data_IF_786860451507
#
_entry.id   IF_786860451507
#
_cell.length_a   1.000
_cell.length_b   1.000
_cell.length_c   1.000
_cell.angle_alpha   90.00
_cell.angle_beta   90.00
_cell.angle_gamma   90.00
#
_symmetry.space_group_name_H-M   'P 1'
#
loop_
_entity.id
_entity.type
_entity.pdbx_description
1 polymer ?
#
# COMPACT_ATOMS: atom_id res chain seq x y z
N UNK A 1 37.01 -4.85 3.14
CA UNK A 1 36.47 -4.22 3.46
C UNK A 1 34.70 -3.53 2.10
N UNK A 2 33.91 -5.00 2.08
CA UNK A 2 33.30 -4.78 0.84
C UNK A 2 31.79 -3.89 1.68
N UNK A 3 31.67 -3.25 0.53
CA UNK A 3 30.43 -2.40 -0.14
C UNK A 3 29.08 -2.61 0.79
N UNK A 4 28.60 -2.05 1.23
CA UNK A 4 27.46 -1.82 1.57
C UNK A 4 26.05 -2.26 1.13
N UNK A 5 25.22 -2.94 1.35
CA UNK A 5 23.84 -3.27 0.44
C UNK A 5 22.71 -2.62 1.08
N UNK A 6 22.78 -1.57 0.35
CA UNK A 6 21.83 -0.05 0.74
C UNK A 6 20.79 -0.12 -0.02
N UNK A 7 19.72 -1.95 0.70
CA UNK A 7 18.18 -1.48 0.39
C UNK A 7 18.08 -2.54 1.62
N UNK A 8 17.24 -1.78 2.33
CA UNK A 8 16.55 -1.89 3.57
C UNK A 8 15.18 -2.79 3.24
N UNK A 9 14.73 -2.31 1.89
CA UNK A 9 13.24 -2.92 1.77
C UNK A 9 13.31 -4.03 0.71
N UNK A 10 12.67 -4.73 0.96
CA UNK A 10 12.52 -5.91 -0.47
C UNK A 10 11.77 -5.75 -1.52
N UNK A 11 12.58 -6.10 -3.04
CA UNK A 11 12.12 -5.60 -3.96
C UNK A 11 10.42 -5.52 -4.56
N UNK A 12 9.84 -5.14 -5.22
CA UNK A 12 8.42 -4.81 -5.74
C UNK A 12 8.52 -5.71 -7.01
N UNK A 13 7.78 -6.80 -7.33
CA UNK A 13 7.03 -7.22 -8.75
C UNK A 13 6.19 -7.17 -9.44
N UNK A 14 6.12 -6.12 -9.78
CA UNK A 14 4.98 -5.77 -10.66
C UNK A 14 4.04 -4.61 -9.81
N UNK A 15 2.76 -3.60 -10.99
CA UNK A 15 2.52 -2.59 -9.91
C UNK A 15 0.66 -3.07 -10.40
N UNK A 16 -0.07 -3.62 -9.38
CA UNK A 16 -1.09 -3.72 -10.12
C UNK A 16 -2.03 -5.02 -11.17
N UNK A 17 -1.12 -5.44 -10.91
CA UNK A 17 -1.41 -6.56 -11.88
C UNK A 17 -2.25 -7.84 -11.43
N UNK A 18 -3.04 -7.70 -10.43
CA UNK A 18 -3.87 -8.55 -9.82
C UNK A 18 -5.41 -8.90 -10.79
N UNK A 19 -5.25 -9.68 -11.57
CA UNK A 19 -6.20 -9.80 -12.78
C UNK A 19 -5.76 -9.97 -13.84
N UNK A 20 -4.47 -9.33 -14.15
CA UNK A 20 -3.92 -10.01 -15.42
C UNK A 20 -3.38 -10.96 -16.21
N UNK A 21 -3.92 -11.10 -16.95
CA UNK A 21 -3.55 -12.62 -17.27
C UNK A 21 -2.05 -13.56 -16.90
N UNK A 22 -1.59 -14.04 -16.48
CA UNK A 22 -0.75 -15.49 -16.38
C UNK A 22 0.41 -14.48 -15.81
N UNK A 23 -0.55 -13.10 -14.87
CA UNK A 23 0.57 -12.38 -13.23
C UNK A 23 1.19 -13.49 -12.87
N UNK A 24 0.17 -14.32 -12.48
CA UNK A 24 0.67 -15.60 -11.37
C UNK A 24 1.93 -16.28 -11.97
N UNK A 25 2.29 -16.88 -13.25
CA UNK A 25 2.94 -17.82 -13.49
C UNK A 25 3.85 -16.81 -13.85
N UNK A 26 4.01 -15.48 -14.55
CA UNK A 26 5.52 -14.51 -14.70
C UNK A 26 5.85 -14.14 -13.04
N UNK A 27 4.82 -14.06 -12.08
CA UNK A 27 5.37 -13.45 -10.76
C UNK A 27 6.35 -15.03 -10.20
N UNK A 28 5.72 -16.08 -10.40
CA UNK A 28 6.84 -17.15 -9.89
C UNK A 28 8.18 -17.62 -10.44
N UNK A 29 7.91 -17.29 -11.68
CA UNK A 29 9.66 -17.01 -12.65
C UNK A 29 10.68 -15.84 -12.05
N UNK A 30 9.70 -14.82 -12.01
CA UNK A 30 10.55 -13.54 -11.48
C UNK A 30 11.01 -13.63 -10.10
N UNK A 31 9.82 -14.32 -9.31
CA UNK A 31 10.46 -14.20 -7.63
C UNK A 31 11.24 -15.97 -7.76
N UNK A 32 11.09 -16.44 -8.41
CA UNK A 32 12.21 -17.65 -7.89
C UNK A 32 13.64 -17.08 -8.40
N UNK A 33 13.74 -16.63 -10.03
CA UNK A 33 15.49 -16.09 -10.55
C UNK A 33 15.46 -14.83 -9.30
N UNK A 34 15.28 -14.52 -8.87
CA UNK A 34 15.28 -13.48 -7.82
C UNK A 34 15.39 -13.53 -6.47
N UNK A 35 14.84 -14.84 -6.17
CA UNK A 35 15.33 -15.57 -4.01
C UNK A 35 16.46 -16.00 -4.73
N UNK A 36 16.70 -16.88 -5.71
CA UNK A 36 18.08 -17.69 -6.12
C UNK A 36 19.45 -16.37 -5.96
N UNK A 37 18.78 -15.15 -6.74
CA UNK A 37 20.21 -14.48 -6.78
C UNK A 37 20.25 -13.36 -5.63
N UNK A 38 19.37 -13.63 -4.87
CA UNK A 38 19.46 -12.54 -3.52
C UNK A 38 18.15 -13.19 -2.15
N UNK A 39 19.29 -14.11 -1.72
CA UNK A 39 18.59 -14.86 -0.79
C UNK A 39 18.20 -14.00 0.59
N UNK A 40 19.22 -12.98 0.34
CA UNK A 40 18.61 -12.42 2.37
C UNK A 40 17.81 -10.86 1.94
N UNK A 41 17.40 -10.88 0.58
CA UNK A 41 16.28 -9.32 0.53
C UNK A 41 15.45 -10.26 -0.56
N UNK A 42 14.33 -11.60 -0.31
CA UNK A 42 13.59 -12.28 -1.45
C UNK A 42 12.78 -10.87 -1.81
N UNK A 43 11.97 -10.26 -3.28
CA UNK A 43 11.38 -9.77 -3.63
C UNK A 43 9.68 -10.08 -3.14
N UNK A 44 9.32 -9.26 -2.85
CA UNK A 44 7.31 -8.91 -2.01
C UNK A 44 6.58 -9.50 -3.42
N UNK A 45 5.41 -10.34 -3.34
CA UNK A 45 4.25 -10.80 -3.98
C UNK A 45 3.43 -9.78 -4.34
N UNK A 46 2.86 -9.01 -4.85
CA UNK A 46 1.71 -8.08 -5.00
C UNK A 46 0.30 -9.39 -5.27
N UNK A 47 -0.40 -9.28 -4.10
CA UNK A 47 -2.00 -9.90 -4.60
C UNK A 47 -2.84 -9.27 -3.58
N UNK A 48 -3.81 -8.56 -3.91
CA UNK A 48 -5.25 -8.35 -3.41
C UNK A 48 -6.00 -9.44 -2.77
N UNK A 49 -6.78 -9.13 -1.71
CA UNK A 49 -7.36 -9.83 -0.59
C UNK A 49 -8.49 -10.16 -1.58
N UNK A 50 -8.34 -12.10 -1.57
CA UNK A 50 -9.88 -12.73 -2.25
C UNK A 50 -10.17 -13.62 -1.38
N UNK A 51 -11.20 -14.04 -1.20
CA UNK A 51 -11.19 -15.26 0.15
C UNK A 51 -10.77 -16.19 -0.87
N UNK A 52 -10.15 -16.98 -0.03
CA UNK A 52 -9.90 -18.47 -0.38
C UNK A 52 -8.93 -19.34 -0.71
N UNK A 53 -7.55 -18.40 -1.15
CA UNK A 53 -6.53 -19.43 -1.20
C UNK A 53 -5.27 -18.75 -0.69
N UNK A 54 -4.28 -18.98 0.12
CA UNK A 54 -2.79 -19.51 0.43
C UNK A 54 -2.28 -17.90 1.13
N UNK A 55 -1.26 -17.98 1.98
CA UNK A 55 -0.78 -16.84 2.81
C UNK A 55 -0.18 -15.87 1.51
N UNK A 56 -1.05 -14.73 1.62
CA UNK A 56 -0.55 -13.84 0.44
C UNK A 56 -0.22 -12.14 1.09
N UNK A 57 0.85 -11.27 0.67
CA UNK A 57 0.57 -10.15 0.82
C UNK A 57 -0.36 -9.25 0.74
N UNK A 58 -0.70 -8.79 2.19
CA UNK A 58 -1.95 -8.10 2.45
C UNK A 58 -2.19 -7.01 1.27
N UNK A 59 -2.26 -6.57 0.22
CA UNK A 59 -2.63 -4.92 -0.27
C UNK A 59 -4.14 -5.04 0.15
N UNK A 60 -4.06 -3.44 0.44
CA UNK A 60 -5.19 -2.57 -0.16
C UNK A 60 -4.81 -1.83 -1.05
N UNK A 61 -5.45 -1.66 -2.18
CA UNK A 61 -5.61 -1.29 -3.50
C UNK A 61 -6.57 -0.21 -3.18
N UNK A 62 -6.92 1.07 -3.45
CA UNK A 62 -8.08 1.89 -3.59
C UNK A 62 -9.70 1.91 -2.64
N UNK A 63 -9.53 2.45 -1.83
CA UNK A 63 -10.37 2.62 -0.84
C UNK A 63 -11.04 4.17 -1.27
N UNK A 64 -12.42 4.00 -2.42
CA UNK A 64 -12.67 4.90 -3.45
C UNK A 64 -13.32 6.04 -1.88
N UNK A 65 -14.55 5.43 -1.24
CA UNK A 65 -15.78 5.77 -0.44
C UNK A 65 -14.99 5.78 1.19
N UNK A 66 -15.60 7.43 1.53
CA UNK A 66 -14.90 6.72 3.34
C UNK A 66 -15.11 6.16 4.12
N UNK A 67 -17.02 5.62 3.82
CA UNK A 67 -17.26 4.43 4.53
C UNK A 67 -16.43 3.08 4.35
N UNK A 68 -16.13 2.86 3.10
CA UNK A 68 -15.81 1.25 3.13
C UNK A 68 -14.44 1.49 3.52
N UNK A 69 -13.49 2.59 3.83
CA UNK A 69 -12.32 2.79 4.25
C UNK A 69 -12.44 2.60 6.10
N UNK A 70 -13.08 3.50 6.20
CA UNK A 70 -13.53 3.36 7.61
C UNK A 70 -14.22 1.91 8.76
N UNK A 71 -14.83 1.39 7.55
CA UNK A 71 -15.33 -0.46 7.56
C UNK A 71 -14.45 -1.47 7.92
N UNK A 72 -12.99 -1.03 7.04
CA UNK A 72 -11.63 -1.73 7.12
C UNK A 72 -10.97 -1.47 8.21
N UNK A 73 -11.14 -0.45 9.20
CA UNK A 73 -10.42 -0.35 10.57
C UNK A 73 -10.07 -1.60 11.27
N UNK A 74 -10.96 -2.66 11.13
CA UNK A 74 -10.51 -4.39 11.41
C UNK A 74 -10.29 -5.31 10.39
N UNK A 75 -9.53 -4.66 9.28
CA UNK A 75 -9.30 -5.66 8.74
C UNK A 75 -8.26 -6.86 8.57
N UNK A 76 -7.24 -6.01 9.47
CA UNK A 76 -6.06 -6.99 10.10
C UNK A 76 -6.55 -7.68 11.20
N UNK A 77 -7.39 -7.50 11.83
CA UNK A 77 -7.65 -7.74 12.98
C UNK A 77 -7.06 -10.01 13.84
N UNK A 78 -7.30 -10.18 12.36
CA UNK A 78 -7.01 -11.58 12.06
C UNK A 78 -6.09 -12.22 11.50
N UNK A 79 -5.20 -10.89 11.16
CA UNK A 79 -3.93 -11.45 10.80
C UNK A 79 -3.15 -12.18 11.05
N UNK A 80 -2.55 -13.52 11.14
CA UNK A 80 -1.02 -13.63 11.99
C UNK A 80 -0.42 -13.42 11.54
N UNK A 81 0.25 -12.57 12.75
CA UNK A 81 1.57 -11.82 12.44
C UNK A 81 2.85 -12.83 12.63
N UNK A 82 3.00 -13.93 13.09
CA UNK A 82 4.13 -15.00 12.40
C UNK A 82 3.82 -15.83 11.44
N UNK A 83 2.70 -15.22 10.16
CA UNK A 83 2.84 -15.92 9.08
C UNK A 83 3.81 -15.10 7.96
N UNK A 84 4.19 -15.97 7.22
CA UNK A 84 4.58 -14.84 6.12
C UNK A 84 3.91 -15.15 5.21
N UNK A 85 3.32 -14.14 4.04
CA UNK A 85 4.07 -12.45 4.70
C UNK A 85 3.10 -11.72 5.36
N UNK A 86 4.62 -10.77 5.97
CA UNK A 86 4.21 -9.35 6.70
C UNK A 86 3.00 -8.46 5.60
N UNK A 87 2.04 -7.75 5.75
CA UNK A 87 1.05 -6.69 5.75
C UNK A 87 1.81 -5.28 5.24
N UNK A 88 1.67 -5.32 3.55
CA UNK A 88 1.85 -3.85 3.49
C UNK A 88 1.03 -3.11 2.42
N UNK A 89 0.44 -2.14 3.52
CA UNK A 89 -0.75 -1.18 3.14
C UNK A 89 0.10 -0.14 1.88
N UNK A 90 0.42 -0.81 0.72
CA UNK A 90 0.94 -0.35 0.10
C UNK A 90 0.49 1.66 -0.80
N UNK A 91 -0.70 1.21 -0.71
CA UNK A 91 -0.89 2.57 -1.12
C UNK A 91 -2.67 2.79 -0.82
N UNK A 92 -3.47 3.72 0.11
CA UNK A 92 -4.40 3.91 0.58
C UNK A 92 -4.73 5.67 0.67
N UNK A 93 -6.08 6.12 0.05
CA UNK A 93 -6.76 7.38 0.08
C UNK A 93 -8.18 7.35 -0.12
N UNK A 94 -8.85 7.77 0.50
CA UNK A 94 -10.04 8.56 0.15
C UNK A 94 -10.01 9.24 -0.97
N UNK A 95 -10.94 8.51 -1.92
CA UNK A 95 -10.81 9.16 -3.37
C UNK A 95 -12.21 10.19 -3.50
N UNK A 96 -12.97 9.66 -3.68
CA UNK A 96 -14.46 10.08 -3.44
C UNK A 96 -14.70 10.93 -2.80
N UNK A 97 -15.49 12.31 -3.35
CA UNK A 97 -16.04 13.60 -2.68
C UNK A 97 -15.09 14.19 -2.05
N UNK A 98 -13.62 14.07 -2.21
CA UNK A 98 -12.42 14.36 -1.61
C UNK A 98 -11.91 15.85 -1.79
N UNK A 99 -12.00 15.78 -3.01
CA UNK A 99 -11.44 17.48 -3.60
C UNK A 99 -10.09 17.39 -3.17
N UNK A 100 -9.75 18.57 -2.36
CA UNK A 100 -8.29 18.93 -1.37
C UNK A 100 -8.25 18.17 -0.29
N UNK A 101 -8.76 17.09 -0.11
CA UNK A 101 -9.19 16.79 0.97
C UNK A 101 -10.69 17.34 1.73
N UNK A 102 -10.80 16.51 2.57
CA UNK A 102 -12.18 16.92 3.41
C UNK A 102 -12.41 16.07 4.77
N UNK A 103 -12.68 16.38 6.06
CA UNK A 103 -12.61 15.99 7.04
C UNK A 103 -13.42 15.00 7.51
N UNK A 104 -14.15 14.59 6.16
CA UNK A 104 -15.00 13.09 6.61
C UNK A 104 -13.86 11.66 6.11
N UNK A 105 -13.29 12.01 4.96
CA UNK A 105 -12.41 11.46 4.57
C UNK A 105 -10.69 11.15 5.43
N UNK A 106 -10.78 12.03 6.19
CA UNK A 106 -9.13 12.33 7.38
C UNK A 106 -10.05 11.10 8.29
N UNK A 107 -11.29 11.28 8.77
CA UNK A 107 -12.08 10.43 10.32
C UNK A 107 -11.59 9.23 9.21
N UNK A 108 -12.03 8.85 8.09
CA UNK A 108 -12.13 7.16 7.94
C UNK A 108 -10.61 7.00 7.60
N UNK A 109 -9.60 7.79 7.21
CA UNK A 109 -8.05 7.61 7.18
C UNK A 109 -7.67 7.13 8.17
N UNK A 110 -8.01 7.90 9.03
CA UNK A 110 -7.57 7.99 10.60
C UNK A 110 -7.57 6.70 11.08
N UNK A 111 -9.38 6.32 11.26
CA UNK A 111 -9.64 5.42 11.73
C UNK A 111 -9.26 3.96 11.06
N UNK A 112 -9.32 4.03 9.83
CA UNK A 112 -8.58 3.25 9.26
C UNK A 112 -6.85 2.87 9.88
N UNK A 113 -5.97 3.76 10.17
CA UNK A 113 -5.13 4.21 10.57
C UNK A 113 -4.72 3.04 12.19
N UNK A 114 -5.88 3.41 12.64
CA UNK A 114 -5.63 2.70 14.76
C UNK A 114 -5.83 1.14 13.72
N UNK A 115 -6.54 0.71 12.91
CA UNK A 115 -6.60 -0.67 12.61
C UNK A 115 -4.66 -1.11 12.21
N UNK A 116 -4.31 -0.59 11.64
CA UNK A 116 -2.67 -0.86 11.09
C UNK A 116 -1.70 -0.79 12.48
N UNK A 117 -2.05 0.41 13.24
CA UNK A 117 -1.02 0.32 14.52
C UNK A 117 -1.59 -0.82 15.89
N UNK A 118 -3.13 -0.91 15.54
CA UNK A 118 -3.18 -2.35 16.54
C UNK A 118 -2.85 -3.42 15.83
N UNK A 119 -2.29 -3.67 14.76
CA UNK A 119 -1.99 -4.78 14.31
C UNK A 119 -0.48 -4.55 13.63
N UNK A 120 -0.07 -3.75 14.47
CA UNK A 120 1.77 -3.28 13.71
C UNK A 120 2.64 -4.64 14.02
N UNK A 121 2.38 -5.83 14.89
CA UNK A 121 3.13 -7.41 14.55
C UNK A 121 2.96 -8.03 13.13
N UNK A 122 1.62 -7.46 12.45
CA UNK A 122 1.56 -7.93 11.33
C UNK A 122 1.83 -7.23 10.13
N UNK A 123 1.53 -5.77 10.78
CA UNK A 123 1.47 -4.85 9.64
C UNK A 123 2.91 -3.81 9.33
N UNK A 124 3.53 -4.49 8.23
CA UNK A 124 4.90 -3.71 8.68
C UNK A 124 5.06 -2.17 7.95
N UNK A 125 4.26 -2.04 6.87
CA UNK A 125 4.64 -0.59 6.07
C UNK A 125 2.91 -0.13 5.88
N UNK A 126 2.74 1.46 6.18
CA UNK A 126 1.34 1.46 5.26
C UNK A 126 2.03 2.83 4.54
N UNK A 127 1.57 3.66 3.31
CA UNK A 127 1.71 4.03 2.78
C UNK A 127 0.22 5.15 2.48
N UNK A 128 0.15 6.08 2.13
CA UNK A 128 -0.73 7.47 1.37
C UNK A 128 -0.35 7.41 -0.15
N UNK A 129 -1.14 7.00 -0.42
CA UNK A 129 -0.98 7.50 -2.23
C UNK A 129 -2.31 8.03 -2.91
N UNK A 130 -1.83 8.83 -3.83
CA UNK A 130 -0.94 9.55 -4.51
C UNK A 130 -0.03 10.68 -2.95
N UNK A 131 1.31 10.82 -3.21
CA UNK A 131 1.68 11.34 -1.68
C UNK A 131 1.68 13.06 -2.68
N UNK A 132 2.13 13.59 -3.68
CA UNK A 132 2.34 14.88 -3.97
C UNK A 132 1.50 15.18 -5.54
N UNK A 133 1.63 16.33 -5.86
CA UNK A 133 0.38 17.19 -7.07
C UNK A 133 0.53 18.39 -7.28
N UNK A 134 1.13 18.78 -8.40
CA UNK A 134 1.18 20.26 -8.77
C UNK A 134 -0.30 21.05 -8.80
N UNK A 135 -0.06 22.30 -8.62
CA UNK A 135 -2.01 23.06 -8.49
C UNK A 135 -2.12 22.76 -9.72
N UNK A 136 -1.05 23.25 -10.50
CA UNK A 136 -1.88 22.94 -11.84
C UNK A 136 -1.72 21.59 -13.17
N UNK A 137 -1.41 21.02 -12.57
CA UNK A 137 -1.76 19.53 -13.08
C UNK A 137 -2.02 18.88 -12.19
N UNK A 138 -3.17 18.01 -12.11
CA UNK A 138 -3.99 17.34 -11.39
C UNK A 138 -4.87 16.47 -11.74
N UNK A 139 -4.07 15.45 -12.19
CA UNK A 139 -4.15 13.63 -12.71
C UNK A 139 -5.28 13.27 -11.57
N UNK A 140 -5.07 13.49 -10.64
CA UNK A 140 -5.75 12.56 -9.19
C UNK A 140 -6.46 13.37 -8.58
N UNK A 141 -7.53 12.90 -8.42
CA UNK A 141 -8.76 13.79 -6.68
C UNK A 141 -8.41 13.44 -5.52
N UNK A 142 -7.20 13.03 -5.08
CA UNK A 142 -6.79 13.07 -3.75
C UNK A 142 -5.42 13.40 -3.76
N UNK A 143 -4.60 13.99 -3.34
CA UNK A 143 -3.24 13.84 -2.67
C UNK A 143 -2.96 14.65 -1.88
N UNK A 144 -1.77 14.04 -1.00
CA UNK A 144 -1.65 14.36 0.66
C UNK A 144 -0.66 16.20 0.68
N UNK A 145 0.09 16.03 -0.28
CA UNK A 145 0.84 17.47 -0.67
C UNK A 145 0.53 18.00 -1.66
N UNK A 146 -0.07 19.50 -1.65
CA UNK A 146 -0.36 20.33 -3.31
C UNK A 146 1.22 21.24 -2.92
N UNK A 147 1.64 20.92 -4.25
CA UNK A 147 2.45 21.81 -4.54
C UNK A 147 2.95 23.07 -5.90
N UNK A 148 3.16 24.00 -5.90
CA UNK A 148 3.38 25.15 -7.11
C UNK A 148 5.14 25.10 -6.80
N UNK A 149 5.16 26.04 -7.56
CA UNK A 149 7.01 26.37 -8.07
C UNK A 149 7.32 26.77 -6.54
N UNK A 150 6.50 27.48 -6.08
CA UNK A 150 7.51 28.37 -4.67
C UNK A 150 6.88 27.59 -3.25
N UNK A 151 5.55 27.15 -3.65
CA UNK A 151 4.75 26.53 -1.93
C UNK A 151 3.94 25.69 -1.92
N UNK A 152 3.90 25.12 -0.47
CA UNK A 152 3.06 23.93 -0.35
C UNK A 152 2.30 24.15 0.47
N UNK A 153 0.81 23.36 0.41
CA UNK A 153 0.24 23.14 1.08
C UNK A 153 -0.15 21.36 1.69
N UNK A 154 -0.50 21.25 2.95
CA UNK A 154 -0.89 19.75 3.18
C UNK A 154 -2.68 19.77 3.19
N UNK A 155 -3.16 18.72 2.75
CA UNK A 155 -4.89 18.74 2.69
C UNK A 155 -5.39 17.88 4.47
N UNK A 156 -6.55 18.06 4.42
CA UNK A 156 -7.08 17.03 5.64
C UNK A 156 -7.10 15.86 5.15
N UNK A 157 -5.92 14.90 5.98
CA UNK A 157 -6.34 13.05 5.54
C UNK A 157 -5.92 12.86 6.78
#
# INVERSE_FOLDING_TARGET
>A
PTSRSRLPYRRRLGNEDCGKPRYLENYLLMYSALKTRYPSTPPRLQLRPGPGRARRPLRLAHLHHPRDLFNKRTVFDRVNPFGDPHVFASEYAVTDGGGWGNLRGALAEAAFMTGLERNGEAVEMAAYAPLFVHTDNRPWPTNLIVIDNARHYVIPS
#
